data_IF_098893536660
#
_entry.id   IF_098893536660
#
_cell.length_a   1.000
_cell.length_b   1.000
_cell.length_c   1.000
_cell.angle_alpha   90.00
_cell.angle_beta   90.00
_cell.angle_gamma   90.00
#
_symmetry.space_group_name_H-M   'P 1'
#
loop_
_entity.id
_entity.type
_entity.pdbx_description
1 polymer ?
#
# COMPACT_ATOMS: atom_id res chain seq x y z
N UNK A 1 34.45 -25.04 47.75
CA UNK A 1 34.09 -23.92 46.91
C UNK A 1 32.58 -24.42 46.41
N UNK A 2 31.86 -23.07 46.59
CA UNK A 2 30.43 -23.05 45.86
C UNK A 2 30.29 -22.20 44.78
N UNK A 3 30.19 -23.62 43.71
CA UNK A 3 30.11 -23.00 42.09
C UNK A 3 28.16 -21.83 42.35
N UNK A 4 28.56 -20.93 41.72
CA UNK A 4 27.31 -20.15 41.90
C UNK A 4 26.72 -20.32 40.12
N UNK A 5 25.91 -21.45 39.67
CA UNK A 5 25.33 -21.40 38.68
C UNK A 5 24.31 -20.04 38.19
N UNK A 6 25.29 -19.03 37.11
CA UNK A 6 24.39 -18.11 36.80
C UNK A 6 23.20 -18.72 35.71
N UNK A 7 21.65 -18.26 35.65
CA UNK A 7 20.52 -18.55 34.75
C UNK A 7 21.25 -17.84 33.32
N UNK A 8 21.17 -18.76 32.11
CA UNK A 8 21.20 -17.88 31.30
C UNK A 8 19.94 -17.45 30.84
N UNK A 9 19.38 -16.04 30.69
CA UNK A 9 18.09 -15.89 30.66
C UNK A 9 18.21 -15.78 29.00
N UNK A 10 17.53 -16.79 27.88
CA UNK A 10 17.05 -16.75 26.57
C UNK A 10 16.26 -16.06 26.54
N UNK A 11 16.45 -14.86 25.97
CA UNK A 11 15.60 -13.71 25.44
C UNK A 11 15.40 -14.03 23.68
N UNK A 12 13.91 -14.95 24.03
CA UNK A 12 13.43 -15.47 22.17
C UNK A 12 12.99 -14.22 21.99
N UNK A 13 13.66 -13.51 21.13
CA UNK A 13 13.42 -12.32 20.43
C UNK A 13 12.06 -13.16 19.22
N UNK A 14 11.02 -12.83 19.54
CA UNK A 14 9.55 -13.15 18.75
C UNK A 14 9.71 -11.72 17.57
N UNK A 15 10.32 -13.07 16.61
CA UNK A 15 10.13 -11.75 15.67
C UNK A 15 8.94 -12.17 15.26
N UNK A 16 8.30 -10.50 15.38
CA UNK A 16 6.85 -10.48 14.61
C UNK A 16 6.86 -10.54 12.84
N UNK A 17 5.39 -12.16 13.01
CA UNK A 17 5.41 -12.08 11.49
C UNK A 17 4.35 -11.63 10.91
N UNK A 18 5.28 -11.17 9.59
CA UNK A 18 5.04 -10.36 8.27
C UNK A 18 4.10 -11.45 7.74
N UNK A 19 2.68 -10.78 7.66
CA UNK A 19 2.03 -11.69 6.97
C UNK A 19 0.94 -10.74 5.89
N UNK A 20 1.09 -11.33 4.39
CA UNK A 20 0.54 -10.55 3.39
C UNK A 20 -0.72 -11.86 2.90
N UNK A 21 -1.93 -11.39 2.47
CA UNK A 21 -2.67 -12.54 2.31
C UNK A 21 -3.03 -12.20 0.62
N UNK A 22 -2.90 -12.83 -0.74
CA UNK A 22 -3.21 -12.24 -1.74
C UNK A 22 -4.07 -13.12 -2.13
N UNK A 23 -5.08 -12.29 -3.12
CA UNK A 23 -7.04 -13.06 -3.63
C UNK A 23 -6.80 -12.20 -5.10
N UNK A 24 -7.52 -13.27 -5.36
CA UNK A 24 -8.26 -12.59 -6.72
C UNK A 24 -9.33 -11.10 -6.41
N UNK A 25 -9.82 -10.65 -7.09
CA UNK A 25 -10.94 -9.51 -7.13
C UNK A 25 -12.60 -10.36 -6.42
N UNK A 26 -12.63 -10.27 -5.61
CA UNK A 26 -14.07 -11.12 -5.28
C UNK A 26 -15.26 -10.24 -5.60
N UNK A 27 -16.29 -9.98 -5.24
CA UNK A 27 -17.43 -9.63 -5.92
C UNK A 27 -17.65 -8.30 -5.08
N UNK A 28 -17.40 -8.56 -3.49
CA UNK A 28 -17.35 -7.78 -3.00
C UNK A 28 -16.54 -6.35 -3.26
N UNK A 29 -15.21 -6.78 -3.22
CA UNK A 29 -14.71 -6.01 -3.32
C UNK A 29 -14.84 -5.21 -4.71
N UNK A 30 -14.86 -6.10 -5.92
CA UNK A 30 -15.41 -5.13 -6.97
C UNK A 30 -16.34 -4.49 -7.02
N UNK A 31 -17.43 -4.35 -5.84
CA UNK A 31 -18.44 -3.60 -5.88
C UNK A 31 -18.11 -2.56 -5.24
N UNK A 32 -17.10 -2.63 -4.06
CA UNK A 32 -16.37 -1.65 -3.69
C UNK A 32 -16.02 -0.17 -4.54
N UNK A 33 -14.90 -1.44 -5.47
CA UNK A 33 -14.23 -0.65 -6.45
C UNK A 33 -14.98 -0.09 -7.30
N UNK A 34 -15.84 -0.21 -7.65
CA UNK A 34 -17.32 0.48 -9.15
C UNK A 34 -17.95 1.42 -8.05
N UNK A 35 -18.27 1.36 -7.04
CA UNK A 35 -19.16 2.38 -6.26
C UNK A 35 -18.07 3.60 -5.45
N UNK A 36 -16.71 2.93 -5.48
CA UNK A 36 -16.22 4.19 -4.75
C UNK A 36 -15.47 4.68 -6.19
N UNK A 37 -15.78 3.96 -7.34
CA UNK A 37 -15.14 5.26 -8.31
C UNK A 37 -13.63 4.72 -8.45
N UNK A 38 -13.25 3.55 -8.12
CA UNK A 38 -11.75 3.56 -8.28
C UNK A 38 -11.07 2.27 -9.77
N UNK A 39 -12.32 1.69 -10.26
CA UNK A 39 -12.33 0.85 -11.54
C UNK A 39 -13.98 0.82 -12.46
N UNK A 40 -13.93 0.97 -13.24
CA UNK A 40 -15.18 1.26 -14.16
C UNK A 40 -14.79 0.21 -15.45
N UNK A 41 -15.49 0.00 -16.05
CA UNK A 41 -15.59 -0.42 -18.03
C UNK A 41 -14.97 0.58 -18.38
N UNK A 42 -14.15 0.01 -19.33
CA UNK A 42 -13.01 0.88 -20.18
C UNK A 42 -11.28 1.51 -19.76
N UNK A 43 -11.08 0.56 -18.06
CA UNK A 43 -9.95 0.88 -17.43
C UNK A 43 -9.10 -0.27 -18.32
N UNK A 44 -7.71 0.63 -18.38
CA UNK A 44 -6.82 -0.48 -18.74
C UNK A 44 -6.13 -1.82 -19.26
N UNK A 45 -7.12 -2.03 -17.32
CA UNK A 45 -6.78 -3.45 -16.95
C UNK A 45 -7.85 -4.18 -16.63
N UNK A 46 -8.20 -5.33 -16.69
CA UNK A 46 -9.78 -5.90 -16.70
C UNK A 46 -9.56 -6.50 -15.11
N UNK A 47 -10.24 -6.36 -14.13
CA UNK A 47 -10.24 -7.30 -12.78
C UNK A 47 -9.57 -8.54 -12.59
N UNK A 48 -9.96 -9.13 -14.10
CA UNK A 48 -9.27 -10.54 -13.90
C UNK A 48 -7.67 -10.67 -13.71
N UNK A 49 -7.01 -9.37 -13.81
CA UNK A 49 -5.70 -9.23 -14.25
C UNK A 49 -5.30 -8.63 -12.53
N UNK A 50 -5.77 -7.74 -11.77
CA UNK A 50 -6.12 -7.40 -10.83
C UNK A 50 -5.72 -8.55 -9.48
N UNK A 51 -5.04 -7.87 -8.40
CA UNK A 51 -4.99 -8.56 -7.04
C UNK A 51 -5.37 -8.05 -5.91
N UNK A 52 -5.91 -8.16 -5.22
CA UNK A 52 -6.09 -7.58 -3.96
C UNK A 52 -5.31 -8.46 -2.63
N UNK A 53 -4.80 -7.33 -1.64
CA UNK A 53 -3.77 -7.85 -0.64
C UNK A 53 -4.14 -7.38 0.80
N UNK A 54 -4.31 -7.92 1.25
CA UNK A 54 -4.35 -7.43 2.72
C UNK A 54 -2.77 -7.76 3.42
N UNK A 55 -1.83 -6.44 3.75
CA UNK A 55 -0.78 -6.48 4.35
C UNK A 55 -0.18 -6.04 5.19
N UNK A 56 0.35 -6.72 6.42
CA UNK A 56 0.28 -6.56 8.08
C UNK A 56 1.86 -5.64 7.61
N UNK A 57 1.06 -4.30 8.30
CA UNK A 57 2.32 -2.81 8.36
C UNK A 57 2.08 -2.45 9.60
N UNK A 58 3.59 -1.68 9.81
CA UNK A 58 3.59 -0.90 11.47
C UNK A 58 3.42 0.38 10.98
N UNK A 59 2.37 1.44 11.90
CA UNK A 59 2.35 2.26 12.15
C UNK A 59 3.12 3.46 12.52
N UNK A 60 3.10 4.80 12.55
CA UNK A 60 4.19 5.28 12.89
C UNK A 60 4.32 5.70 14.28
N UNK A 61 3.13 4.53 15.25
CA UNK A 61 3.84 4.44 16.96
C UNK A 61 3.95 3.63 16.90
N UNK A 62 4.93 2.28 15.79
CA UNK A 62 5.35 1.25 16.06
C UNK A 62 4.15 -0.31 16.62
N UNK A 63 2.66 0.00 16.00
CA UNK A 63 1.89 -1.28 16.30
C UNK A 63 1.86 -1.71 14.68
N UNK A 64 1.51 -2.71 14.96
CA UNK A 64 0.81 -3.41 13.81
C UNK A 64 -0.29 -3.37 13.27
N UNK A 65 -0.52 -3.33 11.89
CA UNK A 65 -1.80 -2.95 11.63
C UNK A 65 -2.19 -3.56 10.35
N UNK A 66 -3.43 -3.92 9.79
CA UNK A 66 -3.36 -4.52 8.28
C UNK A 66 -4.19 -3.08 7.56
N UNK A 67 -3.71 -3.63 6.03
CA UNK A 67 -3.88 -2.35 5.13
C UNK A 67 -4.20 -3.40 3.89
N UNK A 68 -4.95 -2.59 2.88
CA UNK A 68 -5.41 -3.20 1.69
C UNK A 68 -4.62 -2.76 0.58
N UNK A 69 -4.52 -3.23 -0.49
CA UNK A 69 -3.79 -2.47 -1.69
C UNK A 69 -3.97 -3.58 -3.18
N UNK A 70 -4.77 -3.09 -3.95
CA UNK A 70 -4.62 -3.84 -5.57
C UNK A 70 -3.77 -2.90 -6.46
N UNK A 71 -3.14 -3.84 -7.19
CA UNK A 71 -2.02 -4.07 -8.04
C UNK A 71 -2.58 -5.03 -8.85
N UNK A 72 -1.55 -5.11 -9.87
CA UNK A 72 -1.22 -5.96 -11.21
C UNK A 72 -1.12 -7.47 -10.63
N UNK A 73 -1.44 -8.72 -11.39
CA UNK A 73 -1.06 -9.90 -11.13
C UNK A 73 0.56 -10.11 -11.16
N UNK A 74 0.65 -9.39 -12.28
CA UNK A 74 2.20 -9.66 -12.63
C UNK A 74 3.67 -9.40 -11.40
N UNK A 75 3.18 -7.64 -11.00
CA UNK A 75 4.05 -7.22 -9.75
C UNK A 75 3.37 -7.79 -8.16
N UNK A 76 2.54 -8.64 -7.86
CA UNK A 76 2.44 -9.10 -6.55
C UNK A 76 3.08 -9.72 -5.80
N UNK A 77 4.02 -10.51 -6.13
CA UNK A 77 4.92 -11.23 -5.83
C UNK A 77 6.15 -10.19 -5.27
N UNK A 78 6.41 -9.31 -6.43
CA UNK A 78 7.50 -8.88 -5.52
C UNK A 78 6.99 -7.39 -4.71
N UNK A 79 5.51 -6.64 -4.79
CA UNK A 79 4.53 -6.14 -3.70
C UNK A 79 4.54 -6.73 -2.29
N UNK A 80 4.00 -8.33 -2.35
CA UNK A 80 4.07 -8.79 -1.38
C UNK A 80 5.90 -8.94 -0.63
N UNK A 81 6.80 -8.91 -1.12
CA UNK A 81 8.55 -8.99 -0.61
C UNK A 81 8.57 -7.71 0.16
N UNK A 82 8.15 -6.42 -0.73
CA UNK A 82 8.72 -4.74 -0.99
C UNK A 82 8.28 -4.86 0.26
N UNK A 83 6.78 -4.79 0.97
CA UNK A 83 6.00 -4.67 2.11
C UNK A 83 6.96 -5.60 2.99
N UNK A 84 7.09 -6.57 2.85
CA UNK A 84 7.86 -7.41 3.76
C UNK A 84 9.08 -7.14 4.55
N UNK A 85 9.70 -6.76 3.72
CA UNK A 85 11.33 -5.98 3.95
C UNK A 85 10.98 -4.34 4.12
N UNK A 86 9.72 -3.44 3.92
CA UNK A 86 10.16 -2.21 4.91
C UNK A 86 9.07 -3.20 6.36
N UNK A 87 8.36 -3.66 6.54
CA UNK A 87 8.05 -4.40 7.50
C UNK A 87 9.21 -4.91 8.90
N UNK A 88 10.10 -5.25 8.43
CA UNK A 88 11.25 -6.16 9.10
C UNK A 88 11.88 -4.91 9.35
N UNK A 89 12.26 -3.93 8.75
CA UNK A 89 12.92 -2.86 9.16
C UNK A 89 12.63 -1.76 9.70
N UNK A 90 11.32 -1.70 9.83
CA UNK A 90 10.22 -1.23 10.54
C UNK A 90 9.67 0.43 10.65
N UNK A 91 9.84 0.02 8.94
CA UNK A 91 9.53 1.32 7.77
C UNK A 91 8.24 1.50 7.99
N UNK A 92 7.61 2.85 8.98
CA UNK A 92 6.17 3.04 9.15
C UNK A 92 5.54 3.77 8.15
N UNK A 93 4.28 2.99 7.92
CA UNK A 93 2.91 3.79 7.03
C UNK A 93 1.84 3.90 7.60
N UNK A 94 1.87 5.30 7.45
CA UNK A 94 0.58 5.69 8.18
C UNK A 94 -0.56 5.48 7.98
N UNK A 95 -0.90 5.08 6.50
CA UNK A 95 -2.19 4.55 6.47
C UNK A 95 -2.23 3.33 4.54
N UNK A 96 -2.88 2.59 4.59
CA UNK A 96 -2.99 1.88 3.25
C UNK A 96 -4.86 1.50 3.27
N UNK A 97 -5.40 1.69 2.35
CA UNK A 97 -6.40 1.65 2.09
C UNK A 97 -7.19 1.91 0.58
N UNK A 98 -8.08 1.09 0.13
CA UNK A 98 -8.57 1.36 -1.02
C UNK A 98 -8.37 2.66 -1.50
N UNK A 99 -8.19 2.87 -3.17
CA UNK A 99 -8.81 4.99 -3.44
C UNK A 99 -9.92 4.95 -3.19
N UNK A 100 -10.65 3.27 -3.69
CA UNK A 100 -12.01 3.33 -3.57
C UNK A 100 -13.02 4.19 -2.41
N UNK A 101 -12.01 4.02 -1.18
CA UNK A 101 -12.88 4.94 0.17
C UNK A 101 -12.52 6.37 0.14
N UNK A 102 -12.19 6.91 -1.16
CA UNK A 102 -11.85 8.17 -1.42
C UNK A 102 -12.52 8.34 -2.26
N UNK A 103 -13.58 7.69 -2.52
CA UNK A 103 -14.06 7.74 -3.86
C UNK A 103 -13.60 8.06 -5.26
N UNK A 104 -12.46 7.21 -5.32
CA UNK A 104 -11.64 7.43 -6.72
C UNK A 104 -10.47 8.78 -6.62
N UNK A 105 -10.75 9.81 -5.76
CA UNK A 105 -10.26 11.00 -5.86
C UNK A 105 -9.05 10.46 -5.39
N UNK A 106 -7.77 11.15 -6.07
CA UNK A 106 -6.34 10.90 -6.15
C UNK A 106 -5.86 12.11 -4.90
N UNK A 107 -6.58 13.11 -4.79
CA UNK A 107 -6.22 14.27 -4.18
C UNK A 107 -6.72 14.18 -2.51
N UNK A 108 -7.89 13.43 -2.23
CA UNK A 108 -8.07 13.20 -1.22
C UNK A 108 -7.54 11.48 -0.55
N UNK A 109 -7.00 10.73 -0.94
CA UNK A 109 -6.04 9.89 -0.71
C UNK A 109 -4.58 10.12 -0.52
N UNK A 110 -4.02 11.06 -1.04
CA UNK A 110 -2.74 11.41 -0.81
C UNK A 110 -2.95 12.65 0.56
N UNK A 111 -4.30 13.36 0.86
CA UNK A 111 -4.41 14.44 1.65
C UNK A 111 -4.26 13.46 3.20
N UNK A 112 -5.03 11.99 2.48
CA UNK A 112 -5.50 11.39 4.10
C UNK A 112 -3.61 10.21 3.86
N UNK A 113 -2.66 11.09 3.75
CA UNK A 113 -1.35 10.44 3.97
C UNK A 113 -1.42 8.75 3.39
N UNK A 114 -2.29 8.16 2.27
CA UNK A 114 -2.88 6.87 2.08
C UNK A 114 -1.85 6.20 1.15
N UNK A 115 -0.88 5.17 1.67
CA UNK A 115 -0.09 4.40 0.33
C UNK A 115 -1.31 3.46 -0.30
N UNK A 116 -1.03 3.75 -1.51
CA UNK A 116 -2.44 3.22 -2.61
C UNK A 116 -1.14 2.41 -3.53
N UNK A 117 -2.30 2.30 -4.36
CA UNK A 117 -1.05 1.54 -5.77
C UNK A 117 -2.54 1.57 -7.07
N UNK A 118 -3.81 1.09 -6.61
CA UNK A 118 -4.45 0.84 -8.46
C UNK A 118 -5.29 1.64 -8.00
N UNK A 119 -5.85 2.71 -9.13
CA UNK A 119 -6.86 4.02 -9.46
C UNK A 119 -7.12 4.24 -11.12
N UNK A 120 -8.20 3.62 -11.41
CA UNK A 120 -8.44 3.74 -12.94
C UNK A 120 -8.46 5.20 -13.24
N UNK A 121 -7.86 5.99 -13.27
CA UNK A 121 -7.79 7.80 -13.92
C UNK A 121 -6.97 8.04 -14.71
N UNK A 122 -7.21 9.12 -15.51
CA UNK A 122 -6.08 9.55 -16.41
C UNK A 122 -5.19 10.40 -15.42
N UNK A 123 -3.88 10.13 -16.16
CA UNK A 123 -2.92 11.42 -15.12
C UNK A 123 -3.09 12.57 -15.05
N UNK A 124 -2.91 13.12 -13.92
CA UNK A 124 -2.89 14.32 -13.90
C UNK A 124 -2.30 15.72 -15.46
N UNK A 125 -3.70 16.54 -15.91
CA UNK A 125 -2.99 17.05 -17.09
C UNK A 125 -3.13 16.22 -18.12
N UNK A 126 -3.00 15.08 -18.02
CA UNK A 126 -2.66 14.40 -19.81
C UNK A 126 -4.37 13.53 -19.92
N UNK A 127 -4.34 13.28 -21.17
CA UNK A 127 -5.41 11.85 -22.13
C UNK A 127 -4.85 10.47 -21.72
N UNK A 128 -3.32 10.21 -21.41
CA UNK A 128 -2.94 9.18 -20.91
C UNK A 128 -3.64 8.52 -19.76
N UNK A 129 -3.28 6.91 -19.50
CA UNK A 129 -3.55 6.38 -18.13
C UNK A 129 -2.31 6.71 -17.17
N UNK A 130 -3.23 7.04 -16.30
CA UNK A 130 -2.04 7.25 -15.25
C UNK A 130 -1.58 5.94 -15.10
N UNK A 131 -0.30 5.69 -14.70
CA UNK A 131 0.25 4.25 -14.24
C UNK A 131 -0.32 3.76 -12.92
N UNK A 132 -1.11 3.92 -12.28
CA UNK A 132 -1.65 3.72 -11.27
C UNK A 132 -2.88 2.75 -11.92
N UNK A 133 -3.50 3.32 -12.92
CA UNK A 133 -4.74 2.69 -13.70
C UNK A 133 -4.07 1.44 -14.27
N UNK A 134 -2.60 1.00 -14.31
CA UNK A 134 -1.98 -0.04 -14.65
C UNK A 134 -2.13 -1.09 -13.67
N UNK A 135 -2.28 -0.71 -12.18
CA UNK A 135 -1.68 -1.58 -11.20
C UNK A 135 -0.52 -1.52 -10.68
N UNK A 136 0.85 -0.71 -11.72
CA UNK A 136 2.13 -1.02 -11.31
C UNK A 136 2.80 0.11 -10.70
N UNK A 137 2.03 1.14 -10.20
CA UNK A 137 2.84 2.19 -9.56
C UNK A 137 2.02 1.98 -7.68
N UNK A 138 2.81 2.56 -6.89
CA UNK A 138 2.60 2.38 -5.58
C UNK A 138 3.17 3.68 -5.01
N UNK A 139 2.01 4.63 -4.30
CA UNK A 139 2.30 6.08 -3.38
C UNK A 139 2.75 4.74 -1.84
N UNK A 140 3.73 5.66 -1.46
CA UNK A 140 4.03 5.26 0.03
C UNK A 140 3.93 6.60 0.68
N UNK A 141 3.22 6.36 1.70
CA UNK A 141 3.30 7.79 2.65
C UNK A 141 3.30 9.09 1.92
N UNK A 142 2.76 9.45 1.06
CA UNK A 142 3.04 10.75 -0.17
C UNK A 142 2.92 11.57 0.59
N UNK A 143 2.40 11.79 1.38
CA UNK A 143 3.05 13.42 2.60
C UNK A 143 3.81 13.30 2.83
N UNK A 144 5.16 12.45 3.37
CA UNK A 144 6.39 12.03 3.35
C UNK A 144 7.22 11.78 2.14
N UNK A 145 6.70 11.03 1.32
CA UNK A 145 7.30 11.19 -0.22
C UNK A 145 6.55 12.01 -1.35
N UNK A 146 6.58 13.16 -0.80
CA UNK A 146 5.47 13.58 -2.41
C UNK A 146 6.72 14.13 -3.45
N UNK A 147 5.11 13.86 -4.54
CA UNK A 147 6.09 13.91 -5.68
C UNK A 147 6.54 15.59 -6.40
N UNK A 148 8.05 15.20 -6.60
CA UNK A 148 8.98 16.56 -7.16
C UNK A 148 9.10 16.90 -8.80
N UNK A 149 8.31 17.52 -9.17
CA UNK A 149 8.71 18.14 -10.86
C UNK A 149 10.25 18.49 -11.09
N UNK A 150 10.12 18.15 -12.64
CA UNK A 150 10.99 18.50 -12.83
C UNK A 150 11.62 20.36 -12.83
N UNK A 151 10.77 21.01 -12.10
CA UNK A 151 10.64 22.45 -11.97
C UNK A 151 10.56 22.67 -10.51
N UNK A 152 10.86 21.70 -9.73
CA UNK A 152 11.06 21.88 -8.15
C UNK A 152 9.80 22.00 -7.61
N UNK A 153 8.41 22.00 -8.21
CA UNK A 153 7.22 22.19 -7.65
C UNK A 153 6.74 20.59 -7.01
N UNK A 154 6.40 20.19 -5.50
CA UNK A 154 6.05 19.80 -5.16
C UNK A 154 4.40 19.14 -4.71
N UNK A 155 3.96 18.12 -5.16
CA UNK A 155 2.56 18.25 -5.33
C UNK A 155 1.80 17.98 -4.44
N UNK A 156 2.39 18.21 -2.83
CA UNK A 156 1.69 18.22 -1.77
C UNK A 156 2.81 19.18 -1.05
N UNK A 157 2.58 20.23 -0.20
CA UNK A 157 2.91 20.38 0.79
C UNK A 157 3.21 19.95 1.87
N UNK A 158 3.89 19.12 2.11
CA UNK A 158 4.14 19.04 3.29
C UNK A 158 4.30 19.42 4.80
N UNK A 159 2.92 19.59 5.57
CA UNK A 159 2.12 20.57 6.24
C UNK A 159 3.35 20.63 7.84
#
# INVERSE_FOLDING_TARGET
MKRILLPILLWTIAYADYTADISSITPQIKKRMIEGHSWRKGCPVPLKNLRYLQIKHRDFKGNDKMGEIIVHKDVVLEVKKIFGELYEIGYPIRKMRLVSDYKGSDWQSIEADNTSAFNCRKATGSKNWSKHSYGKAIDINPIENPYISRSGRISHKAS
#
